data_IF_414846933657
#
_entry.id   IF_414846933657
#
_cell.length_a   1.000
_cell.length_b   1.000
_cell.length_c   1.000
_cell.angle_alpha   90.00
_cell.angle_beta   90.00
_cell.angle_gamma   90.00
#
_symmetry.space_group_name_H-M   'P 1'
#
loop_
_entity.id
_entity.type
_entity.pdbx_description
1 polymer ?
#
# COMPACT_ATOMS: atom_id res chain seq x y z
N UNK A 1 -63.66 34.29 -29.40
CA UNK A 1 -63.30 33.00 -28.45
C UNK A 1 -61.87 33.55 -28.14
N UNK A 2 -61.35 34.51 -27.29
CA UNK A 2 -60.12 34.35 -26.83
C UNK A 2 -59.75 33.70 -25.80
N UNK A 3 -58.68 33.00 -25.76
CA UNK A 3 -58.16 32.79 -23.69
C UNK A 3 -56.21 32.54 -23.94
N UNK A 4 -55.89 32.74 -22.82
CA UNK A 4 -54.43 33.57 -22.87
C UNK A 4 -53.89 32.16 -22.73
N UNK A 5 -52.87 32.18 -23.80
CA UNK A 5 -51.70 31.23 -23.17
C UNK A 5 -50.63 32.26 -22.08
N UNK A 6 -50.52 31.90 -20.61
CA UNK A 6 -49.79 32.10 -20.21
C UNK A 6 -48.67 31.82 -19.76
N UNK A 7 -46.98 32.49 -20.22
CA UNK A 7 -46.25 31.76 -19.73
C UNK A 7 -45.81 32.10 -17.90
N UNK A 8 -44.95 30.54 -17.84
CA UNK A 8 -43.93 30.74 -17.10
C UNK A 8 -42.59 29.88 -17.16
N UNK A 9 -41.63 30.40 -17.71
CA UNK A 9 -40.44 29.65 -17.65
C UNK A 9 -39.43 30.02 -16.50
N UNK A 10 -39.77 29.19 -15.78
CA UNK A 10 -38.64 29.20 -14.63
C UNK A 10 -37.28 28.70 -15.04
N UNK A 11 -36.68 29.46 -15.48
CA UNK A 11 -35.14 29.56 -15.12
C UNK A 11 -34.32 29.38 -14.38
N UNK A 12 -34.22 28.56 -13.39
CA UNK A 12 -33.41 28.32 -12.46
C UNK A 12 -32.00 28.28 -12.89
N UNK A 13 -30.80 29.14 -12.73
CA UNK A 13 -29.24 29.51 -13.02
C UNK A 13 -28.92 29.36 -11.48
N UNK A 14 -28.29 28.04 -11.31
CA UNK A 14 -27.16 27.87 -10.34
C UNK A 14 -26.34 28.95 -10.17
N UNK A 15 -25.87 29.77 -9.91
CA UNK A 15 -25.28 30.73 -9.57
C UNK A 15 -24.11 29.76 -8.73
N UNK A 16 -22.86 28.78 -9.73
CA UNK A 16 -21.87 28.51 -8.25
C UNK A 16 -20.93 29.60 -8.90
N UNK A 17 -21.06 30.41 -7.40
CA UNK A 17 -19.92 31.05 -6.85
C UNK A 17 -18.77 30.25 -6.42
N UNK A 18 -18.24 29.90 -6.96
CA UNK A 18 -16.97 29.16 -6.87
C UNK A 18 -15.74 30.35 -5.94
N UNK A 19 -16.29 30.79 -5.06
CA UNK A 19 -15.44 31.37 -4.28
C UNK A 19 -14.16 31.10 -4.34
N UNK A 20 -13.02 31.48 -4.49
CA UNK A 20 -11.41 31.26 -4.66
C UNK A 20 -11.14 30.58 -2.97
N UNK A 21 -11.75 30.02 -2.26
CA UNK A 21 -11.63 29.55 -1.15
C UNK A 21 -10.07 28.78 -1.05
N UNK A 22 -9.09 29.41 -0.61
CA UNK A 22 -7.61 29.25 -0.17
C UNK A 22 -7.78 28.04 0.14
N UNK A 23 -6.09 27.29 0.03
CA UNK A 23 -6.28 25.72 0.45
C UNK A 23 -6.94 25.77 1.98
N UNK A 24 -7.55 25.04 2.53
CA UNK A 24 -7.72 24.80 4.00
C UNK A 24 -6.91 23.59 3.97
N UNK A 25 -5.92 24.14 5.22
CA UNK A 25 -5.56 23.56 6.04
C UNK A 25 -6.20 22.66 7.34
N UNK A 26 -5.91 21.54 7.28
CA UNK A 26 -6.04 20.61 8.91
C UNK A 26 -5.10 20.62 9.73
N UNK A 27 -5.20 20.35 10.77
CA UNK A 27 -3.89 19.72 11.77
C UNK A 27 -4.19 18.23 11.56
N UNK A 28 -2.73 17.75 11.51
CA UNK A 28 -2.43 16.48 11.74
C UNK A 28 -1.93 16.04 12.88
N UNK A 29 -1.57 14.92 13.49
CA UNK A 29 -1.40 14.78 14.51
C UNK A 29 -0.42 13.20 14.61
N UNK A 30 0.70 13.30 15.02
CA UNK A 30 1.69 12.16 14.99
C UNK A 30 0.86 11.01 15.99
N UNK A 31 0.92 9.70 15.54
CA UNK A 31 0.41 8.48 16.10
C UNK A 31 1.32 7.72 15.93
N UNK A 32 1.95 6.78 17.29
CA UNK A 32 2.58 5.87 17.44
C UNK A 32 1.45 4.80 17.43
N UNK A 33 1.40 3.40 16.51
CA UNK A 33 0.33 2.43 16.00
C UNK A 33 1.39 1.31 17.50
N UNK A 34 0.31 0.53 18.45
CA UNK A 34 0.84 -0.35 19.34
C UNK A 34 0.95 -1.73 18.01
N UNK A 35 1.24 -2.69 18.95
CA UNK A 35 1.52 -3.96 18.29
C UNK A 35 0.73 -4.77 17.72
N UNK A 36 -0.66 -4.37 18.95
CA UNK A 36 -2.24 -5.25 18.40
C UNK A 36 -2.66 -4.32 17.17
N UNK A 37 -2.57 -3.31 17.08
CA UNK A 37 -2.74 -2.11 16.02
C UNK A 37 -1.76 -2.58 14.83
N UNK A 38 -0.95 -3.49 14.64
CA UNK A 38 0.00 -3.60 13.01
C UNK A 38 -0.23 -4.48 12.46
N UNK A 39 -0.10 -4.51 11.09
CA UNK A 39 -0.25 -4.85 9.92
C UNK A 39 -0.70 -6.31 9.72
N UNK A 40 0.09 -6.95 10.73
CA UNK A 40 -0.37 -8.92 10.77
C UNK A 40 -1.93 -8.99 11.37
N UNK A 41 -2.22 -8.02 12.32
CA UNK A 41 -3.39 -8.07 13.16
C UNK A 41 -4.07 -7.58 12.74
N UNK A 42 -4.42 -6.53 11.84
CA UNK A 42 -5.84 -5.79 11.27
C UNK A 42 -5.61 -4.51 11.22
N UNK A 43 -4.88 -3.57 11.47
CA UNK A 43 -4.95 -1.96 10.94
C UNK A 43 -4.32 -2.24 9.51
N UNK A 44 -3.83 -2.66 8.67
CA UNK A 44 -3.40 -2.25 7.83
C UNK A 44 -2.26 -0.96 7.24
N UNK A 45 -2.34 -0.60 8.11
CA UNK A 45 -1.53 1.18 7.92
C UNK A 45 -0.11 1.13 8.54
N UNK A 46 0.66 0.22 8.86
CA UNK A 46 1.90 -0.50 9.05
C UNK A 46 2.20 -0.60 7.72
N UNK A 47 3.34 -0.12 7.09
CA UNK A 47 3.94 -0.67 6.00
C UNK A 47 5.22 -1.52 6.37
N UNK A 48 5.91 -2.12 5.15
CA UNK A 48 7.09 -2.76 5.86
C UNK A 48 7.94 -2.31 4.94
N UNK A 49 9.54 -2.37 5.04
CA UNK A 49 10.74 -2.74 4.40
C UNK A 49 11.28 -4.10 4.42
N UNK A 50 12.04 -4.54 3.82
CA UNK A 50 12.62 -5.70 3.75
C UNK A 50 14.15 -5.42 3.90
N UNK A 51 14.93 -5.13 4.75
CA UNK A 51 16.42 -5.20 4.63
C UNK A 51 17.15 -6.64 4.24
N UNK A 52 17.92 -5.79 3.41
CA UNK A 52 19.40 -7.24 3.10
C UNK A 52 19.99 -7.08 4.38
N UNK A 53 20.07 -8.71 4.69
CA UNK A 53 20.59 -9.67 5.90
C UNK A 53 22.08 -9.29 5.63
N UNK A 54 22.93 -9.33 6.59
CA UNK A 54 24.36 -9.45 5.98
C UNK A 54 24.87 -10.56 7.39
N UNK A 55 25.45 -11.39 6.73
CA UNK A 55 25.91 -12.36 7.58
C UNK A 55 27.79 -12.07 8.29
N UNK A 56 27.98 -10.36 7.82
CA UNK A 56 29.30 -10.20 8.24
C UNK A 56 29.15 -8.47 8.73
N UNK A 57 29.54 -8.19 9.81
CA UNK A 57 30.04 -6.99 10.03
C UNK A 57 30.13 -6.01 9.20
N UNK A 58 29.30 -5.21 8.83
CA UNK A 58 29.26 -4.09 8.09
C UNK A 58 30.54 -3.02 8.27
N UNK A 59 30.90 -2.94 7.09
CA UNK A 59 32.25 -1.59 7.77
C UNK A 59 31.97 -0.82 8.54
N UNK A 60 33.35 -0.18 9.11
CA UNK A 60 33.03 1.01 10.12
C UNK A 60 33.23 0.77 11.22
N UNK A 61 33.28 2.00 12.07
CA UNK A 61 33.98 1.90 13.33
C UNK A 61 32.95 1.68 14.83
N UNK A 62 32.38 0.53 14.04
CA UNK A 62 31.25 -0.30 15.41
C UNK A 62 31.66 -0.65 16.09
N UNK A 63 31.51 -0.48 17.91
CA UNK A 63 31.59 -0.99 18.84
C UNK A 63 30.11 -2.19 19.45
N UNK A 64 30.65 -3.46 19.49
CA UNK A 64 29.74 -4.12 19.11
C UNK A 64 29.64 -4.63 20.50
N UNK A 65 28.24 -5.43 21.29
CA UNK A 65 28.48 -6.19 22.76
C UNK A 65 29.40 -7.59 22.07
N UNK A 66 29.40 -8.68 23.07
CA UNK A 66 29.46 -9.92 22.49
C UNK A 66 28.51 -10.45 21.70
N UNK A 67 28.49 -10.93 20.67
CA UNK A 67 27.40 -11.69 19.98
C UNK A 67 27.83 -13.41 20.03
N UNK A 68 26.60 -13.50 19.50
CA UNK A 68 26.60 -15.18 19.13
C UNK A 68 27.59 -15.61 17.83
N UNK A 69 28.09 -16.77 17.38
CA UNK A 69 28.10 -16.97 16.08
C UNK A 69 27.48 -17.06 14.72
N UNK A 70 25.72 -16.90 15.47
CA UNK A 70 25.03 -16.63 14.26
C UNK A 70 24.19 -15.36 13.86
N UNK A 71 25.07 -14.45 14.99
CA UNK A 71 24.42 -13.00 14.93
C UNK A 71 24.69 -12.28 13.20
N UNK A 72 23.38 -11.44 12.66
CA UNK A 72 23.14 -11.48 11.64
C UNK A 72 23.13 -9.99 11.40
N UNK A 73 24.00 -9.10 10.37
CA UNK A 73 23.21 -7.75 10.31
C UNK A 73 22.62 -6.85 9.21
N UNK A 74 22.35 -5.99 9.96
CA UNK A 74 21.54 -5.08 8.35
C UNK A 74 21.90 -3.29 8.96
N UNK A 75 21.96 -2.93 7.87
CA UNK A 75 21.61 -1.07 8.14
C UNK A 75 20.21 -0.85 7.77
N UNK A 76 20.01 0.19 8.12
CA UNK A 76 18.73 0.91 7.70
C UNK A 76 19.00 2.77 8.35
N UNK A 77 18.74 3.54 6.99
CA UNK A 77 18.15 5.01 7.12
C UNK A 77 17.35 4.81 7.25
N UNK A 78 17.35 6.11 8.64
CA UNK A 78 16.10 6.60 9.00
C UNK A 78 16.79 8.15 8.86
N UNK A 79 15.79 8.92 8.61
CA UNK A 79 15.99 10.48 8.09
C UNK A 79 17.03 10.27 7.24
N UNK A 80 17.88 11.28 8.00
CA UNK A 80 19.52 10.86 7.18
C UNK A 80 20.24 10.40 7.86
N UNK A 81 20.43 9.40 8.55
CA UNK A 81 21.08 8.92 9.60
C UNK A 81 21.16 7.10 9.80
N UNK A 82 22.28 6.95 8.93
CA UNK A 82 22.80 5.21 9.07
C UNK A 82 22.54 4.78 10.35
N UNK A 83 21.88 3.75 10.53
CA UNK A 83 21.98 2.94 11.97
C UNK A 83 22.40 1.45 11.74
N UNK A 84 23.06 0.89 12.63
CA UNK A 84 23.57 -0.37 12.55
C UNK A 84 22.05 -1.29 13.47
N UNK A 85 21.64 -2.48 13.12
CA UNK A 85 20.67 -3.31 13.41
C UNK A 85 21.68 -4.38 13.74
N UNK A 86 21.71 -5.39 14.76
CA UNK A 86 22.46 -6.88 14.84
C UNK A 86 20.96 -7.67 15.32
N UNK A 87 20.97 -8.44 14.82
CA UNK A 87 20.06 -9.89 15.31
C UNK A 87 20.70 -11.34 15.72
N UNK A 88 20.24 -11.35 17.09
CA UNK A 88 21.21 -12.51 17.69
C UNK A 88 20.37 -13.22 18.02
N UNK A 89 20.63 -14.96 18.66
CA UNK A 89 20.41 -15.43 19.71
C UNK A 89 21.04 -16.29 20.61
N UNK A 90 19.93 -15.96 21.84
CA UNK A 90 20.46 -17.11 22.93
C UNK A 90 20.50 -19.11 22.49
N UNK A 91 21.96 -18.90 22.39
CA UNK A 91 22.18 -20.39 22.57
C UNK A 91 21.74 -20.89 20.93
N UNK A 92 21.85 -20.35 20.00
CA UNK A 92 21.72 -21.17 18.75
C UNK A 92 20.01 -21.40 18.08
N UNK A 93 19.25 -20.60 19.53
CA UNK A 93 17.79 -20.99 19.14
C UNK A 93 17.34 -19.85 17.93
N UNK A 94 16.05 -19.37 18.39
CA UNK A 94 15.73 -17.96 16.77
C UNK A 94 16.18 -16.73 17.41
N UNK A 95 16.07 -16.04 16.31
CA UNK A 95 16.90 -14.46 16.63
C UNK A 95 15.99 -13.69 17.45
N UNK A 96 15.85 -14.01 19.01
CA UNK A 96 14.97 -13.09 20.00
C UNK A 96 16.05 -12.08 20.24
N UNK A 97 17.40 -11.55 19.82
CA UNK A 97 17.50 -10.68 20.71
C UNK A 97 18.43 -9.58 19.42
N UNK A 98 17.91 -8.23 20.24
CA UNK A 98 18.02 -7.08 18.86
C UNK A 98 18.98 -6.07 19.77
N UNK A 99 20.03 -5.69 18.63
CA UNK A 99 21.12 -4.78 19.02
C UNK A 99 20.50 -3.87 18.20
N UNK A 100 20.37 -1.88 18.69
CA UNK A 100 20.54 -1.34 17.86
C UNK A 100 20.71 -0.33 18.01
N UNK A 101 21.47 0.79 16.85
CA UNK A 101 22.58 1.95 17.18
C UNK A 101 20.72 3.28 17.42
N UNK A 102 20.72 3.20 18.60
CA UNK A 102 19.38 4.64 18.79
C UNK A 102 19.80 5.64 18.92
N UNK A 103 21.16 6.28 19.01
CA UNK A 103 21.43 7.22 19.10
C UNK A 103 22.32 7.62 17.59
N UNK A 104 22.48 6.79 16.75
CA UNK A 104 23.81 6.90 15.66
C UNK A 104 25.22 7.48 16.35
N UNK A 105 25.42 6.64 16.93
CA UNK A 105 26.95 7.16 17.45
C UNK A 105 27.95 5.69 17.15
N UNK A 106 27.00 4.64 16.44
CA UNK A 106 27.74 3.33 15.95
C UNK A 106 28.27 2.18 17.25
N UNK A 107 27.99 2.88 18.81
CA UNK A 107 27.91 1.91 19.74
C UNK A 107 26.60 1.10 20.27
N UNK A 108 26.87 -0.21 19.99
CA UNK A 108 25.89 -1.11 20.45
C UNK A 108 26.27 -1.61 21.65
N UNK A 109 26.56 -1.05 22.95
CA UNK A 109 26.40 -1.18 24.13
C UNK A 109 25.58 -1.77 25.05
N UNK A 110 24.03 -1.29 25.44
CA UNK A 110 22.77 -1.17 25.78
C UNK A 110 22.78 -3.14 25.63
N UNK A 111 21.88 -3.58 26.81
CA UNK A 111 20.89 -4.57 26.62
C UNK A 111 20.13 -4.98 25.28
N UNK A 112 20.25 -6.04 24.67
CA UNK A 112 19.51 -6.37 23.60
C UNK A 112 18.07 -6.12 23.85
N UNK A 113 17.16 -5.44 22.76
CA UNK A 113 15.72 -6.08 23.15
C UNK A 113 15.70 -7.17 22.63
N UNK A 114 14.78 -7.70 23.46
CA UNK A 114 14.16 -8.88 23.82
C UNK A 114 12.96 -9.35 22.50
N UNK A 115 12.85 -10.03 21.74
CA UNK A 115 11.82 -10.59 20.77
C UNK A 115 10.93 -11.47 21.68
N UNK A 116 9.78 -10.85 21.09
CA UNK A 116 8.70 -12.18 21.53
C UNK A 116 8.78 -13.16 19.94
N UNK A 117 9.09 -14.63 20.12
CA UNK A 117 9.03 -15.63 19.37
C UNK A 117 8.06 -16.60 19.22
N UNK A 118 7.15 -16.52 17.80
CA UNK A 118 6.11 -17.58 17.73
C UNK A 118 6.73 -18.37 16.17
N UNK A 119 6.34 -19.17 15.95
CA UNK A 119 6.68 -19.96 14.80
C UNK A 119 8.55 -20.06 14.60
N UNK A 120 8.50 -19.47 13.13
CA UNK A 120 9.66 -18.89 12.79
C UNK A 120 9.89 -17.39 12.49
N UNK A 121 8.58 -16.77 13.32
CA UNK A 121 8.92 -14.95 13.60
C UNK A 121 9.24 -14.52 15.08
N UNK A 122 9.93 -13.73 14.88
CA UNK A 122 10.01 -13.42 15.72
C UNK A 122 9.93 -11.45 15.21
N UNK A 123 9.02 -11.11 16.83
CA UNK A 123 8.98 -9.23 16.78
C UNK A 123 9.37 -9.02 17.97
N UNK A 124 9.81 -7.61 17.71
CA UNK A 124 10.37 -6.93 18.86
C UNK A 124 9.59 -5.81 19.26
N UNK A 125 9.89 -4.94 20.83
CA UNK A 125 9.26 -4.00 20.78
C UNK A 125 9.46 -3.22 19.74
N UNK A 126 8.50 -1.85 20.12
CA UNK A 126 8.60 -0.45 19.00
C UNK A 126 10.06 0.18 19.46
N UNK A 127 10.87 0.78 18.72
CA UNK A 127 11.65 1.31 18.81
C UNK A 127 11.25 2.96 17.98
N UNK A 128 11.74 3.91 19.22
CA UNK A 128 11.21 5.13 19.22
C UNK A 128 12.62 5.80 19.03
N UNK A 129 12.57 6.86 17.88
CA UNK A 129 13.27 7.37 17.56
C UNK A 129 13.32 9.10 17.08
N UNK A 130 14.25 9.83 17.13
CA UNK A 130 13.91 11.52 16.67
C UNK A 130 14.37 11.71 15.23
N UNK A 131 13.82 12.06 14.17
CA UNK A 131 14.13 11.95 12.66
C UNK A 131 14.02 13.73 12.21
N UNK A 132 15.89 14.32 11.95
CA UNK A 132 16.10 15.34 11.17
C UNK A 132 14.57 16.12 10.43
N UNK A 133 13.77 16.96 10.29
CA UNK A 133 13.48 17.39 9.33
C UNK A 133 13.32 18.89 9.11
N UNK A 134 14.34 19.27 8.33
CA UNK A 134 14.57 20.83 8.27
C UNK A 134 15.02 21.53 9.43
N UNK A 135 14.46 21.85 10.42
CA UNK A 135 15.26 22.76 11.55
C UNK A 135 14.75 21.84 12.53
N UNK A 136 13.68 21.07 12.64
CA UNK A 136 13.24 20.83 13.54
C UNK A 136 13.31 18.72 13.76
N UNK A 137 13.05 18.48 15.26
CA UNK A 137 13.11 17.17 15.28
C UNK A 137 12.03 16.48 15.52
N UNK A 138 11.39 15.58 14.73
CA UNK A 138 10.01 15.07 14.56
C UNK A 138 10.36 13.72 15.21
N UNK A 139 9.16 13.01 16.27
CA UNK A 139 8.89 11.58 16.70
C UNK A 139 8.67 10.56 15.72
N UNK A 140 9.35 9.54 15.25
CA UNK A 140 9.40 8.45 14.49
C UNK A 140 8.93 7.31 15.29
N UNK A 141 8.14 6.05 14.46
CA UNK A 141 8.34 4.94 15.28
C UNK A 141 8.59 3.76 14.63
N UNK A 142 9.10 2.78 14.26
CA UNK A 142 9.17 1.72 13.76
C UNK A 142 9.47 0.25 14.28
N UNK A 143 9.13 -0.79 14.47
CA UNK A 143 9.61 -1.84 14.79
C UNK A 143 10.34 -3.06 13.84
N UNK A 144 10.90 -4.55 14.65
CA UNK A 144 11.50 -5.00 13.85
C UNK A 144 10.66 -6.49 13.79
N UNK A 145 10.56 -7.12 12.04
CA UNK A 145 10.03 -8.50 12.60
C UNK A 145 11.38 -9.37 12.18
N UNK A 146 11.28 -10.54 12.36
CA UNK A 146 12.27 -11.47 11.62
C UNK A 146 11.93 -12.57 11.40
N UNK A 147 11.99 -12.75 9.84
CA UNK A 147 11.34 -14.25 10.12
C UNK A 147 12.27 -15.24 9.33
N UNK A 148 12.46 -16.46 9.72
CA UNK A 148 13.66 -17.37 10.14
C UNK A 148 13.02 -18.87 9.50
N UNK A 149 13.51 -18.38 8.48
CA UNK A 149 13.43 -20.21 7.57
C UNK A 149 14.42 -20.86 7.51
N UNK A 150 15.17 -21.24 8.19
CA UNK A 150 16.46 -21.86 8.38
C UNK A 150 15.60 -23.18 8.68
N UNK A 151 14.99 -23.75 9.47
CA UNK A 151 14.19 -24.55 9.86
C UNK A 151 13.53 -25.68 8.92
N UNK A 152 13.06 -24.55 8.07
CA UNK A 152 12.16 -24.91 6.90
C UNK A 152 12.72 -25.70 5.75
N UNK A 153 14.01 -25.00 5.69
CA UNK A 153 14.97 -25.04 4.46
C UNK A 153 16.39 -26.18 4.69
N UNK A 154 16.35 -26.58 6.36
CA UNK A 154 17.56 -27.13 6.27
C UNK A 154 19.15 -27.01 6.30
N UNK A 155 19.24 -25.53 5.84
CA UNK A 155 20.34 -24.38 5.03
C UNK A 155 20.60 -23.48 5.88
N UNK A 156 21.67 -23.11 6.81
CA UNK A 156 22.00 -22.43 7.29
C UNK A 156 23.15 -21.21 6.17
N UNK A 157 22.29 -20.36 6.62
CA UNK A 157 22.38 -18.95 5.10
C UNK A 157 21.48 -18.07 5.83
N UNK A 158 22.28 -17.09 5.59
CA UNK A 158 21.72 -15.29 5.70
C UNK A 158 20.72 -14.99 4.74
N UNK A 159 20.53 -15.91 3.47
CA UNK A 159 19.37 -15.47 3.13
C UNK A 159 18.12 -16.04 2.76
N UNK A 160 18.58 -17.29 3.91
CA UNK A 160 16.98 -17.84 4.51
C UNK A 160 16.76 -16.76 5.97
N UNK A 161 17.18 -15.86 6.67
CA UNK A 161 16.77 -14.98 7.29
C UNK A 161 16.20 -13.27 6.82
N UNK A 162 14.76 -13.01 7.26
CA UNK A 162 14.37 -11.69 6.35
C UNK A 162 14.30 -10.89 7.69
N UNK A 163 14.59 -9.61 7.90
CA UNK A 163 14.59 -8.52 8.70
C UNK A 163 13.35 -7.36 7.99
N UNK A 164 12.61 -7.61 8.72
CA UNK A 164 11.17 -6.71 8.21
C UNK A 164 11.50 -5.70 9.30
N UNK A 165 11.66 -4.11 8.40
CA UNK A 165 11.05 -3.19 9.21
C UNK A 165 9.71 -2.49 9.34
N UNK A 166 8.86 -2.52 9.84
CA UNK A 166 7.70 -2.20 9.90
C UNK A 166 7.46 -0.57 10.72
N UNK A 167 7.38 -0.21 9.58
CA UNK A 167 6.31 1.36 10.06
C UNK A 167 5.51 1.17 11.42
N UNK A 168 5.63 1.74 12.85
CA UNK A 168 4.73 1.43 13.95
C UNK A 168 4.51 3.47 14.21
N UNK A 169 4.15 3.91 13.14
CA UNK A 169 3.27 5.10 13.22
C UNK A 169 2.71 5.88 12.34
N UNK A 170 1.77 6.66 11.65
CA UNK A 170 1.29 7.29 11.14
C UNK A 170 1.08 9.04 11.77
N UNK A 171 1.15 10.01 10.75
CA UNK A 171 -0.13 10.91 10.94
C UNK A 171 -1.74 10.87 10.71
N UNK A 172 -2.31 11.62 11.50
CA UNK A 172 -3.87 11.44 11.51
C UNK A 172 -4.05 13.11 11.45
N UNK A 173 -5.17 13.26 10.66
CA UNK A 173 -5.90 14.63 11.38
C UNK A 173 -7.33 14.23 10.31
N UNK A 174 -8.14 15.35 10.46
CA UNK A 174 -9.82 15.55 10.13
C UNK A 174 -9.52 16.42 8.82
N UNK A 175 -10.05 16.13 7.43
CA UNK A 175 -10.27 17.28 6.30
C UNK A 175 -11.93 17.26 6.23
N UNK A 176 -11.99 18.72 5.87
CA UNK A 176 -13.36 18.38 4.72
C UNK A 176 -13.06 18.25 3.42
N UNK A 177 -13.58 17.52 2.45
CA UNK A 177 -13.46 17.73 1.19
C UNK A 177 -14.83 17.32 0.51
N UNK A 178 -15.38 17.98 -0.59
CA UNK A 178 -16.70 17.87 -1.00
C UNK A 178 -17.52 18.36 -0.08
N UNK A 179 -17.64 19.08 1.22
CA UNK A 179 -18.27 19.33 2.39
C UNK A 179 -18.71 18.39 3.55
N UNK A 180 -17.80 16.68 2.88
CA UNK A 180 -17.91 15.68 3.94
C UNK A 180 -16.82 15.99 4.72
N UNK A 181 -16.86 15.58 6.26
CA UNK A 181 -15.14 15.37 7.26
C UNK A 181 -15.27 13.77 6.58
N UNK A 182 -13.88 13.79 6.40
CA UNK A 182 -13.06 12.46 6.22
C UNK A 182 -11.73 13.13 7.13
N UNK A 183 -11.47 11.42 7.73
CA UNK A 183 -10.69 11.28 8.50
C UNK A 183 -9.00 10.68 7.44
N UNK A 184 -8.19 10.89 7.96
CA UNK A 184 -7.11 10.79 6.88
C UNK A 184 -6.01 10.29 7.74
N UNK A 185 -5.05 8.98 6.92
CA UNK A 185 -4.08 8.81 7.83
C UNK A 185 -2.49 9.04 6.71
N UNK A 186 -1.75 9.48 6.71
CA UNK A 186 -0.35 9.32 5.90
C UNK A 186 0.45 8.44 6.68
N UNK A 187 0.61 7.32 6.21
CA UNK A 187 1.94 6.59 6.67
C UNK A 187 3.08 5.94 5.28
N UNK A 188 3.82 6.10 5.93
CA UNK A 188 5.74 6.50 5.73
C UNK A 188 5.71 4.37 5.10
N UNK A 189 5.59 4.26 3.94
CA UNK A 189 5.91 2.83 3.36
C UNK A 189 7.14 1.78 3.26
N UNK A 190 7.47 3.37 2.85
CA UNK A 190 9.55 2.62 2.77
C UNK A 190 10.20 2.50 4.14
N UNK A 191 9.22 3.16 5.16
CA UNK A 191 10.03 3.17 6.64
C UNK A 191 11.09 3.78 6.69
N UNK A 192 11.72 4.66 5.58
CA UNK A 192 13.01 5.81 6.17
C UNK A 192 12.48 7.17 6.99
N UNK A 193 11.42 7.51 7.77
CA UNK A 193 11.31 8.27 8.37
C UNK A 193 10.86 9.80 7.81
N UNK A 194 10.60 9.93 6.51
CA UNK A 194 10.05 10.85 5.97
C UNK A 194 8.67 10.15 5.19
N UNK A 195 7.95 11.46 5.89
CA UNK A 195 6.42 11.17 4.87
C UNK A 195 6.19 12.18 3.83
N UNK A 196 5.62 11.96 2.49
CA UNK A 196 5.38 12.36 1.52
C UNK A 196 6.40 12.01 0.42
N UNK A 197 6.45 11.02 0.45
CA UNK A 197 7.56 9.96 -0.58
C UNK A 197 6.36 9.67 -1.90
N UNK A 198 6.79 10.09 -3.16
CA UNK A 198 6.06 9.45 -4.25
C UNK A 198 6.62 8.89 -5.42
N UNK A 199 5.81 8.30 -6.01
CA UNK A 199 6.58 6.82 -6.73
C UNK A 199 7.29 7.85 -7.81
N UNK A 200 8.49 7.73 -8.24
CA UNK A 200 9.13 7.97 -9.22
C UNK A 200 10.44 9.35 -8.18
N UNK A 201 10.17 9.57 -7.49
CA UNK A 201 10.37 10.76 -6.82
C UNK A 201 10.94 10.24 -5.41
N UNK A 202 10.98 8.87 -4.86
CA UNK A 202 11.64 8.71 -3.45
C UNK A 202 12.80 8.69 -3.57
N UNK A 203 13.14 9.09 -2.20
CA UNK A 203 14.76 9.44 -1.86
C UNK A 203 15.55 8.34 -1.77
N UNK A 204 15.02 7.23 -1.80
CA UNK A 204 15.62 5.69 -1.86
C UNK A 204 15.25 4.69 -2.52
N UNK A 205 16.20 4.94 -3.62
CA UNK A 205 15.91 3.42 -4.42
C UNK A 205 16.53 2.27 -3.66
N UNK A 206 16.11 1.06 -3.50
CA UNK A 206 16.52 0.08 -3.00
C UNK A 206 16.32 -0.77 -4.84
N UNK A 207 17.77 -0.69 -4.97
CA UNK A 207 18.36 -1.41 -6.24
C UNK A 207 17.74 -2.67 -6.70
N UNK A 208 17.03 -3.54 -5.83
CA UNK A 208 16.15 -4.87 -6.20
C UNK A 208 15.22 -4.83 -5.78
N UNK A 209 14.42 -3.40 -5.32
CA UNK A 209 13.13 -3.54 -4.68
C UNK A 209 12.15 -3.41 -5.92
N UNK A 210 11.53 -4.04 -6.61
CA UNK A 210 10.38 -4.24 -7.86
C UNK A 210 8.54 -3.08 -7.02
N UNK A 211 9.14 -2.94 -5.73
CA UNK A 211 8.09 -2.65 -4.86
C UNK A 211 7.97 -1.24 -5.32
N UNK A 212 7.05 0.12 -5.40
CA UNK A 212 6.37 0.88 -5.55
C UNK A 212 7.00 1.77 -4.09
N UNK A 213 8.36 2.12 -4.07
CA UNK A 213 8.69 3.18 -2.89
C UNK A 213 7.67 4.33 -2.80
N UNK A 214 6.94 4.41 -1.91
CA UNK A 214 5.94 5.63 -2.18
C UNK A 214 4.86 5.28 -1.07
N UNK A 215 5.01 6.42 -0.31
CA UNK A 215 3.87 6.65 1.13
C UNK A 215 2.48 6.19 0.68
N UNK A 216 1.67 6.18 1.82
CA UNK A 216 0.58 5.38 1.75
C UNK A 216 -0.33 6.50 2.07
N UNK A 217 -1.82 7.02 1.44
CA UNK A 217 -2.75 7.63 1.93
C UNK A 217 -3.70 6.95 2.33
N UNK A 218 -4.22 6.78 2.99
CA UNK A 218 -5.55 6.13 3.69
C UNK A 218 -6.72 7.57 4.08
N UNK A 219 -8.06 7.00 3.64
CA UNK A 219 -9.11 8.13 3.80
C UNK A 219 -10.43 7.04 4.16
N UNK A 220 -11.55 7.38 5.30
CA UNK A 220 -12.57 7.56 5.34
C UNK A 220 -13.38 8.15 5.70
N UNK A 221 -14.63 8.30 5.43
CA UNK A 221 -15.87 9.55 6.39
C UNK A 221 -15.09 9.36 7.72
N UNK A 222 -15.58 10.45 8.44
CA UNK A 222 -14.58 10.80 9.66
C UNK A 222 -15.80 9.37 10.53
N UNK A 223 -16.78 9.09 10.61
CA UNK A 223 -18.10 8.18 11.51
C UNK A 223 -17.51 6.43 11.28
N UNK A 224 -16.83 6.43 9.67
CA UNK A 224 -15.94 4.85 9.45
C UNK A 224 -14.95 4.73 9.81
N UNK A 225 -15.01 3.28 9.96
CA UNK A 225 -13.27 2.65 10.62
C UNK A 225 -12.81 2.54 9.27
N UNK A 226 -11.27 3.07 9.43
CA UNK A 226 -10.60 2.67 7.76
C UNK A 226 -10.79 1.69 7.75
N UNK A 227 -10.85 1.23 6.12
CA UNK A 227 -10.54 -0.14 5.71
C UNK A 227 -8.85 -0.40 5.91
N UNK A 228 -8.78 -1.15 6.61
CA UNK A 228 -7.24 -1.66 6.84
C UNK A 228 -6.06 -1.85 5.87
N UNK A 229 -6.89 -2.17 4.39
CA UNK A 229 -6.15 -2.25 3.22
C UNK A 229 -6.24 -0.99 1.84
N UNK A 230 -6.93 -0.17 2.25
CA UNK A 230 -8.01 0.50 1.31
C UNK A 230 -6.73 1.89 1.21
N UNK A 231 -5.50 1.89 1.60
CA UNK A 231 -4.12 2.55 1.50
C UNK A 231 -4.16 2.82 -0.26
N UNK A 232 -4.58 4.29 -0.66
CA UNK A 232 -3.72 4.57 -1.88
C UNK A 232 -1.89 4.60 -1.61
N UNK A 233 -1.51 4.40 -2.99
CA UNK A 233 0.04 4.89 -2.95
C UNK A 233 -0.33 6.59 -3.51
N UNK A 234 0.48 7.44 -2.59
CA UNK A 234 0.34 8.91 -2.26
C UNK A 234 0.61 9.10 -3.54
N UNK A 235 -0.29 9.82 -4.04
CA UNK A 235 -0.04 10.78 -5.73
C UNK A 235 0.02 12.16 -5.34
N UNK A 236 -0.13 13.05 -6.59
CA UNK A 236 -0.22 14.64 -6.99
C UNK A 236 -1.40 15.21 -6.60
N UNK A 237 -2.59 14.21 -7.51
CA UNK A 237 -4.31 14.29 -7.37
C UNK A 237 -4.86 13.28 -6.58
N UNK A 238 -5.56 14.26 -5.70
CA UNK A 238 -7.13 13.43 -5.56
C UNK A 238 -8.12 13.41 -6.01
N UNK A 239 -8.33 12.75 -6.44
CA UNK A 239 -9.78 12.56 -6.81
C UNK A 239 -10.75 12.14 -6.24
N UNK A 240 -12.34 12.97 -5.78
CA UNK A 240 -13.01 12.63 -4.73
C UNK A 240 -14.66 12.84 -5.30
N UNK A 241 -15.48 12.39 -6.19
CA UNK A 241 -16.50 12.77 -6.87
C UNK A 241 -16.22 13.45 -7.54
N UNK A 242 -16.76 14.06 -8.70
CA UNK A 242 -16.03 15.70 -9.47
C UNK A 242 -14.77 16.44 -9.48
N UNK A 243 -14.51 16.05 -7.72
CA UNK A 243 -13.50 17.62 -7.15
C UNK A 243 -11.87 16.65 -7.56
N UNK A 244 -11.14 17.36 -8.38
CA UNK A 244 -9.81 17.27 -8.34
C UNK A 244 -9.24 18.07 -6.87
N UNK A 245 -8.22 17.47 -6.23
CA UNK A 245 -7.20 18.18 -5.35
C UNK A 245 -5.99 17.70 -5.38
N UNK A 246 -5.26 18.73 -5.05
CA UNK A 246 -3.89 18.52 -4.77
C UNK A 246 -3.29 18.28 -3.51
N UNK A 247 -2.77 17.02 -3.11
CA UNK A 247 -2.67 16.89 -1.73
C UNK A 247 -1.09 17.15 -1.47
N UNK A 248 -0.99 18.33 -0.34
CA UNK A 248 0.25 18.49 0.61
C UNK A 248 0.06 18.34 2.05
N UNK A 249 1.38 17.91 2.78
CA UNK A 249 1.56 17.91 3.98
C UNK A 249 2.91 18.70 4.35
N UNK A 250 2.70 19.44 5.50
CA UNK A 250 3.77 19.91 6.26
C UNK A 250 3.61 19.35 7.91
N UNK A 251 4.36 18.59 7.57
CA UNK A 251 4.53 18.06 9.22
C UNK A 251 5.67 18.87 9.83
N UNK A 252 6.00 19.96 9.75
CA UNK A 252 6.98 20.85 10.61
C UNK A 252 6.00 21.27 11.34
N UNK A 253 4.89 21.65 10.72
CA UNK A 253 3.65 23.06 11.05
C UNK A 253 2.81 21.96 11.70
N UNK A 254 2.67 20.25 11.03
CA UNK A 254 1.32 19.63 11.72
C UNK A 254 0.19 20.15 10.93
N UNK A 255 0.56 20.34 9.89
CA UNK A 255 -0.77 20.79 8.69
C UNK A 255 -0.92 19.52 7.53
N UNK A 256 -1.75 19.56 7.05
CA UNK A 256 -2.31 19.25 5.75
C UNK A 256 -3.34 19.87 4.78
N UNK A 257 -2.89 19.56 3.61
CA UNK A 257 -3.81 20.79 2.82
C UNK A 257 -4.54 19.65 1.66
N UNK A 258 -5.30 19.87 1.21
CA UNK A 258 -6.21 19.49 0.34
C UNK A 258 -6.50 20.67 -1.00
N UNK A 259 -5.99 21.53 -1.72
CA UNK A 259 -6.44 22.55 -2.03
C UNK A 259 -7.49 22.09 -3.66
N UNK A 260 -8.28 22.24 -4.48
CA UNK A 260 -8.64 22.64 -5.33
C UNK A 260 -7.72 22.54 -6.53
N UNK A 261 -7.54 21.57 -7.74
CA UNK A 261 -6.85 21.67 -8.61
C UNK A 261 -7.89 21.99 -9.74
N UNK A 262 -7.11 23.29 -10.39
CA UNK A 262 -7.90 24.21 -11.34
C UNK A 262 -7.94 23.51 -13.09
N UNK A 263 -7.02 22.43 -12.71
CA UNK A 263 -6.77 21.90 -13.91
C UNK A 263 -8.22 21.39 -15.10
N UNK A 264 -7.88 21.23 -16.43
CA UNK A 264 -9.36 20.98 -17.06
C UNK A 264 -9.03 19.78 -17.28
N UNK A 265 -10.25 19.26 -16.43
CA UNK A 265 -11.29 18.16 -16.34
C UNK A 265 -11.96 17.22 -17.40
N UNK A 266 -11.86 16.14 -17.93
CA UNK A 266 -12.72 15.49 -18.82
C UNK A 266 -13.77 14.29 -18.15
N UNK A 267 -14.86 13.94 -18.63
CA UNK A 267 -15.47 12.81 -17.87
C UNK A 267 -15.38 11.47 -18.70
N UNK A 268 -15.12 10.40 -17.79
CA UNK A 268 -14.84 9.50 -18.21
C UNK A 268 -15.83 8.24 -17.32
N UNK A 269 -16.19 7.46 -18.56
CA UNK A 269 -17.15 6.04 -17.88
C UNK A 269 -16.63 5.47 -17.02
N UNK A 270 -16.45 5.03 -15.40
CA UNK A 270 -16.32 4.03 -14.90
C UNK A 270 -16.94 2.87 -14.61
N UNK A 271 -16.40 1.91 -14.37
CA UNK A 271 -17.29 0.38 -14.27
C UNK A 271 -17.64 0.96 -13.36
N UNK A 272 -19.20 0.16 -12.55
CA UNK A 272 -19.73 0.50 -11.60
C UNK A 272 -19.18 -0.22 -10.21
N UNK A 273 -18.90 0.40 -9.53
CA UNK A 273 -18.49 -0.21 -8.23
C UNK A 273 -17.51 -0.52 -7.31
N UNK A 274 -16.46 0.21 -8.56
CA UNK A 274 -15.02 0.89 -8.25
C UNK A 274 -14.89 1.77 -7.00
N UNK A 275 -13.90 1.34 -5.81
CA UNK A 275 -13.92 1.75 -4.71
C UNK A 275 -12.82 2.68 -4.91
N UNK A 276 -11.69 2.08 -5.43
CA UNK A 276 -10.69 2.81 -5.69
C UNK A 276 -10.01 2.87 -7.20
N UNK A 277 -9.49 3.58 -7.82
CA UNK A 277 -8.80 3.78 -9.49
C UNK A 277 -7.51 4.46 -8.92
N UNK A 278 -5.90 3.69 -9.47
CA UNK A 278 -4.72 4.88 -9.44
C UNK A 278 -4.34 4.88 -10.52
N UNK A 279 -3.78 5.88 -10.97
CA UNK A 279 -3.65 6.36 -12.15
C UNK A 279 -1.70 7.27 -12.29
N UNK A 280 -1.02 6.62 -13.51
CA UNK A 280 0.26 7.57 -13.72
C UNK A 280 -0.01 8.20 -14.41
N UNK A 281 1.33 9.40 -14.57
CA UNK A 281 1.21 9.78 -16.04
C UNK A 281 2.77 8.87 -17.15
N UNK A 282 2.50 8.71 -18.27
CA UNK A 282 3.16 7.83 -18.82
C UNK A 282 5.20 7.84 -18.07
N UNK A 283 5.62 8.64 -17.57
CA UNK A 283 6.63 8.96 -16.83
C UNK A 283 6.83 8.35 -15.49
N UNK A 284 5.50 8.13 -15.45
CA UNK A 284 5.53 7.75 -13.78
C UNK A 284 5.46 8.88 -12.70
N UNK A 285 5.51 10.19 -13.54
CA UNK A 285 6.45 11.36 -12.43
C UNK A 285 5.04 11.86 -11.57
N UNK A 286 3.75 11.92 -12.19
CA UNK A 286 2.60 12.61 -11.80
C UNK A 286 1.69 11.11 -11.30
N UNK A 287 1.13 11.52 -10.15
CA UNK A 287 0.02 10.24 -9.92
C UNK A 287 -1.40 10.89 -9.28
N UNK A 288 -2.24 10.42 -9.73
CA UNK A 288 -3.81 10.36 -9.75
C UNK A 288 -4.29 9.21 -8.70
N UNK A 289 -5.14 9.49 -8.02
CA UNK A 289 -6.12 8.42 -6.61
C UNK A 289 -7.40 9.06 -6.69
N UNK A 290 -8.26 7.97 -7.18
CA UNK A 290 -9.28 8.44 -7.46
C UNK A 290 -9.97 7.53 -6.23
N UNK A 291 -11.13 8.22 -5.04
CA UNK A 291 -11.52 7.35 -4.40
C UNK A 291 -12.88 7.60 -4.37
N UNK A 292 -13.66 6.37 -4.19
CA UNK A 292 -15.43 5.74 -4.49
C UNK A 292 -15.66 6.42 -6.08
N UNK A 293 -14.99 6.17 -6.96
CA UNK A 293 -15.62 6.73 -8.42
C UNK A 293 -16.86 6.65 -8.54
N UNK A 294 -17.73 7.42 -9.34
CA UNK A 294 -19.03 7.15 -9.81
C UNK A 294 -19.08 6.96 -11.17
N UNK A 295 -19.89 6.44 -11.44
CA UNK A 295 -20.24 5.78 -13.66
C UNK A 295 -19.70 6.64 -13.99
N UNK A 296 -19.75 8.28 -13.70
CA UNK A 296 -19.35 9.40 -14.60
C UNK A 296 -18.06 10.19 -13.88
N UNK A 297 -17.03 9.77 -13.40
CA UNK A 297 -15.81 10.56 -12.62
C UNK A 297 -15.39 11.40 -13.85
N UNK A 298 -15.33 12.80 -13.41
CA UNK A 298 -14.22 13.70 -14.01
C UNK A 298 -12.63 13.15 -13.25
N UNK A 299 -11.80 12.99 -14.52
CA UNK A 299 -10.30 13.16 -13.98
C UNK A 299 -9.54 14.33 -15.12
N UNK A 300 -8.65 14.32 -14.63
CA UNK A 300 -7.91 15.30 -15.49
C UNK A 300 -7.38 15.02 -16.66
N UNK A 301 -7.33 15.97 -17.66
CA UNK A 301 -7.35 15.72 -19.07
C UNK A 301 -5.71 15.48 -19.18
N UNK A 302 -5.64 14.16 -20.10
CA UNK A 302 -3.92 13.77 -20.74
C UNK A 302 -4.28 12.41 -20.55
N UNK A 303 -2.84 11.84 -20.74
CA UNK A 303 -2.59 10.37 -20.84
C UNK A 303 -1.81 9.98 -19.67
N UNK A 304 -2.80 8.82 -19.32
CA UNK A 304 -2.85 8.06 -18.12
C UNK A 304 -2.35 6.91 -17.96
N UNK A 305 -1.55 6.42 -17.55
CA UNK A 305 -1.45 4.24 -17.45
C UNK A 305 -2.32 4.27 -15.63
N UNK A 306 -2.89 3.10 -16.14
CA UNK A 306 -3.65 2.48 -14.94
C UNK A 306 -2.56 1.90 -14.34
N UNK A 307 -2.33 1.71 -12.90
CA UNK A 307 -1.47 1.63 -12.10
C UNK A 307 -2.38 0.24 -11.21
N UNK A 308 -3.39 0.51 -10.65
CA UNK A 308 -4.17 -0.19 -9.71
C UNK A 308 -5.98 0.28 -9.95
N UNK A 309 -6.62 -0.90 -9.58
CA UNK A 309 -8.00 -0.93 -9.18
C UNK A 309 -8.71 -1.11 -7.58
N UNK A 310 -9.03 -1.03 -7.19
CA UNK A 310 -9.65 -2.04 -5.96
C UNK A 310 -11.22 -1.83 -6.29
N UNK A 311 -12.08 -3.42 -6.05
CA UNK A 311 -13.53 -3.14 -5.98
C UNK A 311 -13.37 -3.94 -4.94
N UNK A 312 -14.58 -3.66 -3.38
CA UNK A 312 -14.80 -4.43 -2.57
C UNK A 312 -16.47 -4.69 -2.36
N UNK A 313 -16.73 -5.85 -1.63
CA UNK A 313 -18.23 -6.18 -1.52
C UNK A 313 -18.55 -7.41 -0.53
N UNK A 314 -19.53 -6.81 0.29
CA UNK A 314 -19.80 -7.57 0.96
C UNK A 314 -21.12 -8.74 0.85
N UNK A 315 -20.53 -9.75 0.86
CA UNK A 315 -21.64 -11.18 0.48
C UNK A 315 -21.10 -12.22 1.10
N UNK A 316 -22.21 -13.01 1.63
CA UNK A 316 -21.97 -14.53 2.40
C UNK A 316 -21.91 -14.25 3.86
N UNK A 317 -21.17 -12.82 4.29
CA UNK A 317 -20.74 -12.75 5.54
C UNK A 317 -19.37 -12.35 5.60
N UNK A 318 -18.41 -12.46 4.10
CA UNK A 318 -17.44 -12.30 3.67
C UNK A 318 -17.32 -10.81 2.88
N UNK A 319 -16.53 -10.41 3.78
CA UNK A 319 -15.75 -9.31 2.38
C UNK A 319 -14.87 -9.24 1.74
N UNK A 320 -15.14 -9.09 0.58
CA UNK A 320 -14.26 -10.12 -0.83
C UNK A 320 -13.61 -8.53 -1.27
N UNK A 321 -12.08 -8.26 -1.67
CA UNK A 321 -11.87 -7.56 -2.16
C UNK A 321 -11.15 -7.89 -3.77
N UNK A 322 -10.96 -7.44 -4.55
CA UNK A 322 -10.57 -7.67 -5.99
C UNK A 322 -9.31 -6.50 -6.33
N UNK A 323 -8.32 -6.99 -6.27
CA UNK A 323 -7.05 -5.74 -6.64
C UNK A 323 -6.58 -5.94 -8.18
N UNK A 324 -7.22 -5.29 -8.88
CA UNK A 324 -6.68 -5.39 -10.63
C UNK A 324 -5.45 -4.45 -10.85
N UNK A 325 -4.33 -5.15 -11.27
CA UNK A 325 -3.39 -4.28 -11.99
C UNK A 325 -3.30 -4.97 -13.57
N UNK A 326 -2.96 -3.63 -14.55
CA UNK A 326 -2.91 -3.61 -15.59
C UNK A 326 -1.90 -5.01 -16.19
N UNK A 327 -2.33 -5.31 -17.77
CA UNK A 327 -0.91 -6.59 -18.17
C UNK A 327 -0.16 -5.23 -18.42
N UNK A 328 1.48 -6.18 -18.40
CA UNK A 328 2.63 -5.54 -19.14
C UNK A 328 2.34 -5.00 -20.46
N UNK A 329 2.82 -3.55 -20.33
CA UNK A 329 2.82 -2.52 -21.96
C UNK A 329 1.22 -2.63 -22.28
N UNK A 330 0.35 -3.05 -22.02
CA UNK A 330 -1.06 -2.41 -22.30
C UNK A 330 -1.86 -1.50 -20.98
N UNK A 331 -1.82 -0.26 -20.76
CA UNK A 331 -2.44 0.45 -19.94
C UNK A 331 -2.90 1.93 -19.88
N UNK A 332 -2.74 2.51 -20.96
CA UNK A 332 -3.16 4.22 -21.55
C UNK A 332 -4.52 4.07 -21.88
N UNK A 333 -4.81 4.99 -20.85
CA UNK A 333 -6.12 5.64 -20.55
C UNK A 333 -6.08 6.78 -21.27
N UNK A 334 -6.64 7.48 -22.01
CA UNK A 334 -6.78 8.87 -22.53
C UNK A 334 -8.22 9.62 -22.38
N UNK A 335 -7.74 11.20 -21.29
CA UNK A 335 -8.52 11.49 -20.50
C UNK A 335 -8.90 12.84 -21.74
N UNK A 336 -9.97 12.84 -22.86
CA UNK A 336 -10.23 13.86 -23.04
C UNK A 336 -11.68 15.01 -22.90
N UNK A 337 -11.95 15.82 -23.99
CA UNK A 337 -12.87 16.54 -23.51
C UNK A 337 -14.62 15.58 -23.84
N UNK A 338 -14.44 14.26 -24.89
CA UNK A 338 -14.90 13.55 -24.93
C UNK A 338 -15.35 12.42 -23.89
N UNK A 339 -16.50 12.07 -23.47
CA UNK A 339 -16.88 10.64 -22.39
C UNK A 339 -16.08 9.28 -22.96
N UNK A 340 -15.27 8.82 -22.59
CA UNK A 340 -14.71 7.62 -22.66
C UNK A 340 -15.22 6.69 -21.44
N UNK A 341 -15.57 5.13 -21.86
CA UNK A 341 -15.53 4.54 -20.96
C UNK A 341 -14.25 4.12 -20.87
N UNK A 342 -13.97 3.04 -19.33
CA UNK A 342 -13.09 2.31 -19.16
C UNK A 342 -13.57 0.62 -19.10
N UNK A 343 -12.70 -0.23 -19.71
CA UNK A 343 -13.07 -1.69 -19.62
C UNK A 343 -12.28 -2.26 -19.02
N UNK A 344 -12.72 -2.33 -17.86
CA UNK A 344 -11.90 -3.06 -16.12
C UNK A 344 -12.76 -3.66 -15.34
N UNK A 345 -12.05 -4.06 -15.04
CA UNK A 345 -13.35 -5.41 -13.83
C UNK A 345 -13.82 -5.67 -13.98
N UNK A 346 -15.16 -6.29 -13.25
CA UNK A 346 -15.64 -7.46 -13.49
C UNK A 346 -16.71 -7.19 -14.43
N UNK A 347 -16.94 -8.92 -14.85
CA UNK A 347 -16.86 -10.14 -15.14
C UNK A 347 -15.71 -10.57 -14.58
N UNK A 348 -14.89 -11.54 -13.56
CA UNK A 348 -13.94 -11.79 -13.90
C UNK A 348 -13.64 -13.44 -14.60
N UNK A 349 -13.08 -13.36 -15.30
CA UNK A 349 -12.55 -14.51 -16.10
C UNK A 349 -11.11 -15.38 -15.52
N UNK A 350 -11.79 -16.70 -14.76
CA UNK A 350 -10.70 -17.70 -14.71
C UNK A 350 -9.37 -18.30 -15.78
N UNK A 351 -8.46 -17.96 -15.99
CA UNK A 351 -7.61 -18.57 -16.52
C UNK A 351 -6.43 -19.35 -15.91
N UNK A 352 -5.59 -19.86 -16.96
CA UNK A 352 -4.72 -20.74 -16.61
C UNK A 352 -3.40 -20.56 -17.52
N UNK A 353 -2.22 -20.00 -16.96
CA UNK A 353 -1.04 -19.82 -17.62
C UNK A 353 -0.16 -20.75 -17.33
N UNK A 354 0.11 -21.96 -18.24
CA UNK A 354 0.57 -23.11 -17.86
C UNK A 354 1.93 -23.26 -19.38
N UNK A 355 3.18 -23.09 -18.51
CA UNK A 355 4.43 -23.24 -19.51
C UNK A 355 5.33 -24.45 -18.67
N UNK A 356 6.42 -25.11 -19.96
CA UNK A 356 7.06 -25.78 -19.49
C UNK A 356 8.07 -25.48 -18.63
N UNK A 357 8.31 -26.62 -17.59
CA UNK A 357 9.23 -26.25 -16.59
C UNK A 357 10.24 -27.53 -16.53
N UNK A 358 10.94 -27.89 -17.69
CA UNK A 358 11.90 -28.93 -17.56
C UNK A 358 11.33 -29.88 -18.34
N UNK A 359 12.21 -31.33 -18.90
CA UNK A 359 11.88 -31.91 -19.95
C UNK A 359 10.38 -32.15 -19.37
N UNK A 360 9.61 -32.49 -18.05
CA UNK A 360 8.77 -33.47 -18.14
C UNK A 360 7.82 -32.87 -16.55
N UNK A 361 8.04 -31.80 -16.89
CA UNK A 361 7.11 -30.62 -16.13
C UNK A 361 6.49 -29.49 -16.54
N UNK A 362 5.23 -29.60 -15.91
CA UNK A 362 4.67 -28.51 -16.25
C UNK A 362 4.50 -27.34 -15.15
N UNK A 363 4.73 -25.97 -15.39
CA UNK A 363 4.00 -25.59 -14.30
C UNK A 363 2.59 -24.38 -14.56
N UNK A 364 1.95 -24.42 -14.01
CA UNK A 364 0.57 -23.87 -14.04
C UNK A 364 0.10 -23.01 -13.02
N UNK A 365 -0.19 -22.03 -13.12
CA UNK A 365 -0.74 -20.48 -12.58
C UNK A 365 -2.26 -20.33 -12.88
N UNK A 366 -2.78 -20.33 -12.00
CA UNK A 366 -4.06 -20.08 -11.73
C UNK A 366 -3.94 -18.40 -11.57
N UNK A 367 -4.80 -17.77 -12.50
CA UNK A 367 -4.96 -16.50 -12.61
C UNK A 367 -6.62 -15.77 -12.99
N UNK A 368 -7.26 -15.00 -12.36
CA UNK A 368 -8.44 -14.73 -12.69
C UNK A 368 -7.93 -13.02 -13.58
N UNK A 369 -8.84 -12.65 -14.65
CA UNK A 369 -8.31 -11.47 -15.60
C UNK A 369 -9.98 -10.48 -15.41
N UNK A 370 -9.37 -9.68 -15.64
CA UNK A 370 -10.69 -8.82 -15.74
C UNK A 370 -11.36 -8.66 -17.24
N UNK A 371 -12.39 -7.81 -17.35
CA UNK A 371 -13.13 -7.50 -18.63
C UNK A 371 -11.77 -7.07 -19.66
N UNK A 372 -10.84 -6.23 -19.12
CA UNK A 372 -9.47 -5.52 -20.05
C UNK A 372 -8.84 -6.04 -20.29
N UNK A 373 -8.49 -7.68 -20.00
CA UNK A 373 -7.44 -8.28 -19.80
C UNK A 373 -6.28 -8.03 -18.61
N UNK A 374 -6.86 -7.11 -17.69
CA UNK A 374 -5.89 -6.84 -15.79
C UNK A 374 -6.32 -8.06 -15.27
N UNK A 375 -5.24 -8.58 -14.81
CA UNK A 375 -4.19 -9.29 -13.84
C UNK A 375 -4.90 -9.09 -12.34
N UNK A 376 -6.09 -9.65 -11.87
CA UNK A 376 -6.81 -9.36 -10.39
C UNK A 376 -6.84 -10.67 -9.75
N UNK A 377 -6.46 -10.02 -8.47
CA UNK A 377 -6.10 -11.13 -6.80
C UNK A 377 -7.18 -10.59 -6.64
N UNK A 378 -7.92 -11.97 -5.93
CA UNK A 378 -9.29 -12.03 -5.52
C UNK A 378 -9.01 -12.46 -3.85
N UNK A 379 -9.28 -11.97 -2.73
CA UNK A 379 -9.00 -11.91 -1.60
C UNK A 379 -10.53 -11.77 -0.78
N UNK A 380 -10.75 -12.43 0.25
CA UNK A 380 -11.65 -12.47 1.28
C UNK A 380 -11.23 -12.58 3.09
N UNK A 381 -12.43 -12.15 3.51
CA UNK A 381 -11.84 -12.08 4.87
C UNK A 381 -13.81 -12.19 5.83
N UNK A 382 -13.16 -13.20 6.63
CA UNK A 382 -14.75 -13.24 6.94
C UNK A 382 -15.31 -12.03 8.12
N UNK A 383 -16.04 -11.62 7.92
CA UNK A 383 -16.88 -10.39 8.84
C UNK A 383 -17.23 -10.81 10.41
N UNK A 384 -17.43 -11.74 10.39
CA UNK A 384 -17.82 -12.72 11.85
C UNK A 384 -16.67 -12.53 12.37
N UNK A 385 -14.99 -12.62 12.15
CA UNK A 385 -14.07 -13.34 13.08
C UNK A 385 -13.34 -11.90 12.84
N UNK A 386 -13.24 -11.35 11.49
CA UNK A 386 -11.69 -10.78 11.16
C UNK A 386 -11.29 -11.52 10.40
N UNK A 387 -10.73 -12.38 10.51
CA UNK A 387 -9.79 -13.40 9.86
C UNK A 387 -10.17 -13.46 8.70
N UNK A 388 -8.56 -13.28 8.13
CA UNK A 388 -8.43 -13.05 6.94
C UNK A 388 -8.37 -14.44 6.14
N UNK A 389 -9.48 -15.18 5.41
CA UNK A 389 -9.40 -16.62 4.93
C UNK A 389 -9.15 -16.56 3.62
N UNK A 390 -8.41 -17.37 2.87
CA UNK A 390 -7.88 -17.74 1.18
C UNK A 390 -9.29 -18.44 0.99
N UNK A 391 -9.85 -17.93 0.12
CA UNK A 391 -11.31 -19.30 -0.69
C UNK A 391 -10.94 -20.12 -0.61
N UNK A 392 -11.96 -21.21 -1.15
CA UNK A 392 -11.13 -22.58 -1.22
C UNK A 392 -10.63 -22.47 -2.78
N UNK A 393 -9.39 -23.38 -2.33
CA UNK A 393 -8.35 -23.12 -3.51
C UNK A 393 -9.19 -23.83 -4.72
N UNK A 394 -8.69 -23.26 -5.94
CA UNK A 394 -9.38 -23.77 -7.07
C UNK A 394 -8.90 -25.13 -7.38
N UNK A 395 -9.73 -25.93 -8.03
CA UNK A 395 -9.50 -26.94 -8.57
C UNK A 395 -9.06 -27.07 -10.57
N UNK A 396 -8.31 -28.14 -10.61
CA UNK A 396 -8.30 -28.32 -11.87
C UNK A 396 -8.25 -30.11 -12.76
N UNK A 397 -8.85 -29.90 -13.98
CA UNK A 397 -8.97 -31.21 -14.31
C UNK A 397 -7.67 -31.36 -15.61
N UNK A 398 -6.95 -32.24 -15.86
CA UNK A 398 -6.92 -31.75 -17.60
C UNK A 398 -7.17 -33.24 -18.13
N UNK A 399 -7.59 -33.17 -19.17
CA UNK A 399 -8.36 -33.76 -20.37
C UNK A 399 -7.64 -34.13 -21.38
N UNK A 400 -7.25 -35.01 -21.96
CA UNK A 400 -6.49 -35.20 -23.58
C UNK A 400 -8.08 -34.94 -24.27
N UNK A 401 -7.54 -35.33 -25.79
CA UNK A 401 -8.82 -34.85 -27.12
C UNK A 401 -10.26 -36.05 -26.83
N UNK A 402 -10.45 -36.98 -25.83
CA UNK A 402 -11.18 -37.83 -26.08
C UNK A 402 -11.96 -37.85 -24.36
N UNK A 403 -11.35 -37.11 -23.79
CA UNK A 403 -12.09 -36.38 -22.28
C UNK A 403 -11.62 -37.29 -21.07
N UNK A 404 -10.42 -38.53 -21.55
CA UNK A 404 -10.00 -38.93 -20.72
C UNK A 404 -8.93 -37.94 -19.62
N UNK A 405 -9.22 -38.10 -18.29
CA UNK A 405 -8.31 -37.23 -17.63
C UNK A 405 -7.01 -38.06 -17.31
N UNK A 406 -6.35 -37.00 -17.40
CA UNK A 406 -4.22 -37.37 -17.78
C UNK A 406 -3.96 -36.76 -16.35
N UNK A 407 -4.71 -35.48 -15.67
CA UNK A 407 -4.26 -35.43 -14.46
C UNK A 407 -5.70 -34.57 -13.59
N UNK A 408 -5.79 -34.59 -12.39
CA UNK A 408 -6.29 -33.54 -11.53
C UNK A 408 -5.94 -33.18 -10.34
N UNK A 409 -6.44 -31.80 -9.66
CA UNK A 409 -5.91 -31.14 -8.13
C UNK A 409 -6.15 -30.08 -7.77
N UNK A 410 -5.64 -29.72 -7.00
CA UNK A 410 -6.15 -28.31 -6.79
C UNK A 410 -4.63 -27.13 -6.53
N UNK A 411 -4.81 -25.92 -6.70
CA UNK A 411 -3.49 -24.83 -6.86
C UNK A 411 -3.34 -24.87 -5.46
N UNK A 412 -2.50 -24.56 -5.47
CA UNK A 412 -2.08 -24.07 -3.75
C UNK A 412 -1.60 -22.87 -3.67
N UNK A 413 -2.03 -21.67 -2.82
CA UNK A 413 -2.18 -20.64 -2.77
C UNK A 413 -0.73 -20.16 -2.39
N UNK A 414 0.17 -19.28 -3.55
CA UNK A 414 1.28 -18.99 -3.42
C UNK A 414 1.32 -17.60 -2.67
#
# INVERSE_FOLDING_TARGET
>A
MRVRISALLRTVLPLCMAGIVGAATSPIEFLSLSNEESPRTGTGLGSSRLLKTLAAKPSGAWKLPKLSPQALYALIDIGSVSRLMVIDCAGGGAFDRLYFDDNADKILKEAPREGKTSGSTSVFPGIECKIKLGSKLMQYCFRIEVEDLRKTRNQFTANNVFIHVVSACCWSGVVEVAGEKRRVFLSDANVNGFFGDKPGKARAMVKDSSQLIADRLFMAPEDKKLPTDAGWILGDILVIEDGCYKFAADLVKGEMALSPSTGPTGPVEIPTGLDRLSLSDERGQTWIMVASPSEKTRLPLGKWRLVDYEITRTEGGYLWSVHGTPPPGESIIYVGKKERSLVLGEPLQPTIDARKSGPSALLMMFKMLGVGKEDATVSCVSLSSGTRSLPQAPKYRIEDEKGEVLAQGVFHYG
#
